data_IF_995199419504
#
_entry.id   IF_995199419504
#
_cell.length_a   1.000
_cell.length_b   1.000
_cell.length_c   1.000
_cell.angle_alpha   90.00
_cell.angle_beta   90.00
_cell.angle_gamma   90.00
#
_symmetry.space_group_name_H-M   'P 1'
#
loop_
_entity.id
_entity.type
_entity.pdbx_description
1 polymer ?
#
# COMPACT_ATOMS: atom_id res chain seq x y z
N UNK A 1 19.03 -7.36 -3.01
CA UNK A 1 18.21 -6.97 -1.55
C UNK A 1 18.03 -5.66 -1.83
N UNK A 2 19.23 -4.66 -1.86
CA UNK A 2 18.79 -2.88 -1.90
C UNK A 2 18.05 -2.85 -2.53
N UNK A 3 18.15 -2.88 -4.36
CA UNK A 3 16.94 -3.01 -5.03
C UNK A 3 15.58 -2.71 -4.88
N UNK A 4 15.36 -4.37 -4.18
CA UNK A 4 13.86 -4.66 -3.42
C UNK A 4 13.32 -3.84 -2.72
N UNK A 5 14.07 -3.18 -1.59
CA UNK A 5 14.20 -2.51 -0.41
C UNK A 5 14.26 -0.64 -1.06
N UNK A 6 14.31 -0.45 -2.24
CA UNK A 6 14.39 0.45 -2.15
C UNK A 6 12.90 0.52 -3.25
N UNK A 7 12.47 -0.15 -3.87
CA UNK A 7 10.94 -0.36 -4.44
C UNK A 7 10.24 -0.29 -3.41
N UNK A 8 10.03 -1.13 -2.40
CA UNK A 8 9.11 -1.61 -0.94
C UNK A 8 9.65 -0.20 0.01
N UNK A 9 10.50 0.97 -0.35
CA UNK A 9 10.16 2.10 0.04
C UNK A 9 9.36 2.95 -0.57
N UNK A 10 9.39 2.87 -1.82
CA UNK A 10 8.89 4.11 -2.46
C UNK A 10 7.36 3.92 -2.35
N UNK A 11 6.44 2.69 -1.99
CA UNK A 11 5.30 2.21 -2.42
C UNK A 11 5.16 2.37 -0.52
N UNK A 12 5.61 2.28 0.47
CA UNK A 12 5.74 2.14 2.13
C UNK A 12 4.51 3.43 2.27
N UNK A 13 4.87 4.77 2.04
CA UNK A 13 3.80 5.95 2.14
C UNK A 13 2.91 5.31 1.89
N UNK A 14 1.98 4.53 1.15
CA UNK A 14 0.56 4.45 0.74
C UNK A 14 0.24 3.12 1.47
N UNK A 15 1.09 2.29 2.07
CA UNK A 15 0.79 1.07 2.79
C UNK A 15 0.99 1.54 4.23
N UNK A 16 -0.12 1.35 4.89
CA UNK A 16 -0.42 1.60 6.58
C UNK A 16 0.41 0.26 7.24
N UNK A 17 1.86 0.66 6.86
CA UNK A 17 2.88 0.23 7.76
C UNK A 17 3.57 0.58 8.59
N UNK A 18 3.80 0.10 9.80
CA UNK A 18 4.84 0.87 10.73
C UNK A 18 6.12 0.76 10.63
N UNK A 19 6.96 1.34 11.77
CA UNK A 19 8.48 1.13 11.14
C UNK A 19 8.93 -0.33 11.64
N UNK A 20 8.09 -0.54 12.44
CA UNK A 20 8.50 -1.62 13.54
C UNK A 20 8.42 -2.71 12.80
N UNK A 21 6.88 -3.10 12.08
CA UNK A 21 7.20 -3.97 10.69
C UNK A 21 7.56 -4.43 9.94
N UNK A 22 8.74 -2.83 8.92
CA UNK A 22 9.48 -3.13 8.03
C UNK A 22 10.64 -2.88 8.68
N UNK A 23 10.68 -2.79 10.10
CA UNK A 23 12.44 -2.81 10.72
C UNK A 23 13.18 -4.53 10.10
N UNK A 24 12.97 -6.07 10.50
CA UNK A 24 13.26 -6.93 9.94
C UNK A 24 13.95 -6.96 8.72
N UNK A 25 13.40 -5.96 7.44
CA UNK A 25 13.92 -6.04 6.28
C UNK A 25 15.14 -5.21 6.28
N UNK A 26 15.29 -3.95 6.64
CA UNK A 26 15.97 -2.87 6.98
C UNK A 26 17.29 -3.38 7.61
N UNK A 27 16.74 -4.36 8.36
CA UNK A 27 18.33 -5.05 9.62
C UNK A 27 19.09 -6.14 8.53
N UNK A 28 18.35 -6.46 7.27
CA UNK A 28 19.26 -7.65 6.08
C UNK A 28 19.96 -5.88 5.50
N UNK A 29 20.11 -5.22 5.58
CA UNK A 29 20.71 -4.02 5.34
C UNK A 29 21.86 -3.57 5.95
N UNK A 30 21.93 -4.09 6.90
CA UNK A 30 22.97 -3.53 8.58
C UNK A 30 24.06 -4.69 8.28
N UNK A 31 25.08 -4.40 8.46
CA UNK A 31 26.16 -5.37 8.18
C UNK A 31 27.36 -5.12 6.93
N UNK A 32 27.64 -5.99 6.09
CA UNK A 32 28.59 -5.94 5.20
C UNK A 32 27.97 -4.69 3.84
N UNK A 33 28.76 -3.85 3.66
CA UNK A 33 28.31 -2.84 2.50
C UNK A 33 28.20 -3.55 1.09
N UNK A 34 29.41 -4.29 1.16
CA UNK A 34 29.50 -5.35 -0.35
C UNK A 34 28.05 -5.76 -0.82
N UNK A 35 27.77 -5.62 -1.98
CA UNK A 35 26.51 -5.82 -2.56
C UNK A 35 26.63 -7.53 -3.15
N UNK A 36 27.67 -7.71 -3.14
CA UNK A 36 28.15 -9.59 -3.30
C UNK A 36 27.97 -10.34 -2.68
N UNK A 37 28.18 -9.66 -1.17
CA UNK A 37 27.92 -10.19 0.47
C UNK A 37 26.60 -11.26 0.24
N UNK A 38 26.46 -12.39 0.79
CA UNK A 38 25.19 -13.01 1.16
C UNK A 38 24.90 -12.50 2.13
N UNK A 39 23.48 -12.18 1.61
CA UNK A 39 23.07 -12.09 2.97
C UNK A 39 21.60 -13.05 2.76
N UNK A 40 21.12 -13.64 3.91
CA UNK A 40 20.46 -14.59 4.27
C UNK A 40 18.71 -14.42 4.87
N UNK A 41 17.86 -14.40 4.09
CA UNK A 41 16.22 -13.91 4.24
C UNK A 41 16.31 -14.35 5.81
N UNK A 42 15.88 -13.75 6.82
CA UNK A 42 15.26 -14.48 8.33
C UNK A 42 14.26 -14.37 8.39
N UNK A 43 13.26 -14.96 9.12
CA UNK A 43 11.88 -15.77 8.98
C UNK A 43 10.69 -14.24 9.50
N UNK A 44 11.33 -13.34 10.26
CA UNK A 44 10.45 -12.27 10.36
C UNK A 44 10.86 -11.37 9.25
N UNK A 45 11.98 -11.17 8.27
CA UNK A 45 12.31 -10.79 7.06
C UNK A 45 11.01 -10.96 6.01
N UNK A 46 11.20 -12.32 6.11
CA UNK A 46 9.90 -13.08 5.13
C UNK A 46 8.37 -13.11 5.48
N UNK A 47 8.39 -12.47 6.74
CA UNK A 47 7.09 -11.95 7.01
C UNK A 47 6.59 -10.74 6.77
N UNK A 48 7.70 -10.30 7.04
CA UNK A 48 7.37 -8.41 6.75
C UNK A 48 6.95 -8.22 5.17
N UNK A 49 7.62 -9.13 4.59
CA UNK A 49 7.68 -9.18 3.09
C UNK A 49 6.17 -9.80 2.32
N UNK A 50 5.58 -10.57 2.92
CA UNK A 50 4.48 -11.41 2.70
C UNK A 50 3.24 -9.91 3.12
N UNK A 51 3.63 -9.55 4.77
CA UNK A 51 2.89 -8.58 4.60
C UNK A 51 2.69 -7.13 3.85
N UNK A 52 3.31 -7.32 3.67
CA UNK A 52 4.03 -6.05 1.95
C UNK A 52 3.07 -6.04 0.95
N UNK A 53 3.23 -7.65 0.97
CA UNK A 53 2.88 -7.95 -0.82
C UNK A 53 1.35 -7.92 -0.40
N UNK A 54 0.60 -8.26 0.53
CA UNK A 54 -0.39 -8.70 0.89
C UNK A 54 -1.43 -7.12 0.71
N UNK A 55 -0.23 -6.38 1.52
CA UNK A 55 -1.02 -4.49 1.55
C UNK A 55 -0.89 -3.88 0.20
N UNK A 56 0.03 -4.00 -0.57
CA UNK A 56 -0.10 -3.74 -1.99
C UNK A 56 -1.26 -4.39 -3.29
N UNK A 57 -1.24 -6.26 -2.82
CA UNK A 57 -2.87 -6.65 -3.27
C UNK A 57 -4.03 -5.63 -2.74
N UNK A 58 -4.03 -5.49 -1.55
CA UNK A 58 -5.28 -5.05 -0.98
C UNK A 58 -5.46 -3.54 -1.03
N UNK A 59 -4.83 -2.65 -1.50
CA UNK A 59 -4.22 -1.28 -1.19
C UNK A 59 -4.60 -1.03 -2.74
N UNK A 60 -6.38 -0.19 -2.57
CA UNK A 60 -7.06 -0.14 -3.76
C UNK A 60 -6.45 1.74 -4.12
N UNK A 61 -5.64 1.52 -4.90
CA UNK A 61 -5.50 3.03 -5.80
C UNK A 61 -6.63 3.26 -6.58
N UNK A 62 -7.61 4.19 -6.40
CA UNK A 62 -8.37 4.70 -7.71
C UNK A 62 -7.43 5.59 -8.72
N UNK A 63 -7.41 6.04 -9.84
CA UNK A 63 -7.17 7.26 -10.29
C UNK A 63 -8.12 7.99 -10.04
N UNK A 64 -7.80 9.36 -10.51
CA UNK A 64 -8.77 10.48 -10.83
C UNK A 64 -8.90 10.19 -12.48
N UNK A 65 -10.04 9.95 -12.85
CA UNK A 65 -10.25 10.17 -14.28
C UNK A 65 -10.98 11.56 -14.84
N UNK A 66 -10.69 11.93 -15.74
CA UNK A 66 -10.65 13.56 -16.27
C UNK A 66 -12.29 13.86 -16.64
N UNK A 67 -12.55 13.01 -17.82
CA UNK A 67 -13.60 12.39 -17.98
C UNK A 67 -15.35 12.23 -17.27
N UNK A 68 -15.05 11.77 -16.11
CA UNK A 68 -15.89 11.29 -15.19
C UNK A 68 -16.34 12.39 -14.11
N UNK A 69 -17.31 12.91 -13.93
CA UNK A 69 -17.72 14.21 -13.02
C UNK A 69 -17.31 13.29 -11.45
N UNK A 70 -17.00 13.94 -10.42
CA UNK A 70 -16.76 13.91 -9.02
C UNK A 70 -18.35 13.81 -8.49
N UNK A 71 -18.43 12.63 -7.80
CA UNK A 71 -19.94 12.41 -6.84
C UNK A 71 -19.36 12.34 -5.72
N UNK A 72 -20.31 13.07 -4.78
CA UNK A 72 -20.00 12.56 -3.20
C UNK A 72 -21.14 11.23 -3.14
N UNK A 73 -20.81 10.26 -2.11
CA UNK A 73 -22.37 9.72 -2.03
C UNK A 73 -22.01 9.76 0.01
N UNK A 74 -23.55 10.21 -0.14
CA UNK A 74 -23.82 10.53 1.36
C UNK A 74 -24.31 8.77 1.88
N UNK A 75 -23.74 8.43 2.85
CA UNK A 75 -24.48 7.41 3.50
C UNK A 75 -24.74 7.75 5.07
N UNK A 76 -26.10 7.45 4.85
CA UNK A 76 -26.84 8.06 6.49
C UNK A 76 -26.57 6.56 7.31
N UNK A 77 -25.62 6.52 8.23
CA UNK A 77 -25.80 5.64 9.39
C UNK A 77 -26.18 5.62 10.34
N UNK A 78 -26.38 4.99 11.21
CA UNK A 78 -26.97 4.90 12.73
C UNK A 78 -26.56 5.38 13.80
N UNK A 79 -25.33 5.99 13.57
CA UNK A 79 -24.64 6.97 14.61
C UNK A 79 -24.71 8.07 13.98
N UNK A 80 -24.16 8.74 12.51
CA UNK A 80 -24.14 9.70 11.80
C UNK A 80 -23.80 9.54 10.32
N UNK A 81 -23.93 10.34 9.27
CA UNK A 81 -23.71 10.40 8.18
C UNK A 81 -22.26 10.34 8.32
N UNK A 82 -21.78 9.80 7.09
CA UNK A 82 -21.02 9.79 6.53
C UNK A 82 -20.40 9.73 4.93
N UNK A 83 -19.66 10.68 4.25
CA UNK A 83 -19.71 10.67 2.77
C UNK A 83 -18.55 10.44 2.20
N UNK A 84 -18.46 9.60 1.32
CA UNK A 84 -17.32 9.58 0.24
C UNK A 84 -17.54 10.01 -0.58
N UNK A 85 -16.17 10.61 -1.56
CA UNK A 85 -15.53 11.08 -2.93
C UNK A 85 -15.38 9.82 -3.59
N UNK A 86 -16.03 9.56 -4.69
CA UNK A 86 -15.75 8.87 -5.88
C UNK A 86 -15.91 9.55 -7.20
N UNK A 87 -15.57 8.38 -8.58
CA UNK A 87 -16.51 8.68 -9.55
C UNK A 87 -16.84 7.65 -10.19
N UNK A 88 -18.24 7.43 -10.79
CA UNK A 88 -19.21 6.55 -10.71
C UNK A 88 -18.52 6.57 -12.66
N UNK A 89 -18.98 5.55 -13.15
CA UNK A 89 -19.26 5.72 -14.94
C UNK A 89 -20.96 5.48 -14.42
N UNK A 90 -21.24 5.97 -15.79
CA UNK A 90 -22.77 6.77 -16.08
C UNK A 90 -23.76 5.24 -16.38
N UNK A 91 -23.14 3.70 -15.92
CA UNK A 91 -23.62 2.61 -15.67
C UNK A 91 -23.86 1.79 -14.50
N UNK A 92 -23.30 2.78 -13.83
CA UNK A 92 -23.27 1.85 -12.22
C UNK A 92 -22.32 1.12 -11.79
N UNK A 93 -21.83 0.21 -13.14
CA UNK A 93 -20.98 -0.71 -12.99
C UNK A 93 -19.65 -0.78 -12.40
N UNK A 94 -18.96 0.45 -12.32
CA UNK A 94 -17.50 0.83 -12.23
C UNK A 94 -18.18 2.09 -11.21
N UNK A 95 -17.58 1.77 -10.31
CA UNK A 95 -17.27 2.90 -9.34
C UNK A 95 -15.81 2.73 -8.19
N UNK A 96 -15.23 4.20 -8.21
CA UNK A 96 -13.68 4.02 -8.10
C UNK A 96 -13.95 5.78 -7.43
N UNK A 97 -13.62 5.37 -5.79
CA UNK A 97 -13.52 5.56 -4.54
C UNK A 97 -11.97 6.76 -4.53
N UNK A 98 -11.94 7.76 -4.22
CA UNK A 98 -10.84 8.41 -3.71
C UNK A 98 -10.42 8.51 -2.54
#
# INVERSE_FOLDING_TARGET
LQKLLGTINWVWPMLDITNEEMSPLFNLLKGDTDLLSARTLTKEAHLALEMVADKISSYNAAHYVEDLPMTLFVINSAFQPFAILGQAATDGEDVYFL
#
